data_IF_614022442519
#
_entry.id   IF_614022442519
#
_cell.length_a   1.000
_cell.length_b   1.000
_cell.length_c   1.000
_cell.angle_alpha   90.00
_cell.angle_beta   90.00
_cell.angle_gamma   90.00
#
_symmetry.space_group_name_H-M   'P 1'
#
loop_
_entity.id
_entity.type
_entity.pdbx_description
1 polymer ?
#
# COMPACT_ATOMS: atom_id res chain seq x y z
N UNK A 1 0.96 16.97 -12.55
CA UNK A 1 -0.71 18.22 -12.48
C UNK A 1 -1.88 17.72 -13.25
N UNK A 2 -1.81 16.84 -14.13
CA UNK A 2 -2.76 16.29 -14.87
C UNK A 2 -3.65 15.53 -13.87
N UNK A 3 -2.53 14.28 -13.16
CA UNK A 3 -3.11 13.37 -12.20
C UNK A 3 -3.70 14.39 -11.27
N UNK A 4 -3.36 15.03 -10.36
CA UNK A 4 -3.75 15.58 -9.26
C UNK A 4 -4.86 16.39 -9.73
N UNK A 5 -5.29 17.29 -11.22
CA UNK A 5 -6.13 17.54 -11.43
C UNK A 5 -7.92 16.70 -11.33
N UNK A 6 -7.20 15.37 -12.55
CA UNK A 6 -8.42 14.29 -11.90
C UNK A 6 -8.97 13.39 -11.14
N UNK A 7 -7.76 13.60 -9.86
CA UNK A 7 -8.07 13.27 -8.94
C UNK A 7 -8.99 13.99 -8.05
N UNK A 8 -8.62 15.74 -7.66
CA UNK A 8 -8.46 16.76 -7.34
C UNK A 8 -9.29 17.84 -8.13
N UNK A 9 -10.76 17.59 -8.31
CA UNK A 9 -11.01 18.38 -8.84
C UNK A 9 -11.07 20.11 -8.72
N UNK A 10 -11.30 20.25 -7.51
CA UNK A 10 -11.09 21.39 -6.59
C UNK A 10 -9.94 21.97 -6.13
N UNK A 11 -9.05 21.30 -6.37
CA UNK A 11 -7.71 21.97 -5.54
C UNK A 11 -6.98 22.85 -6.75
N UNK A 12 -6.88 24.01 -5.91
CA UNK A 12 -6.04 25.79 -6.58
C UNK A 12 -4.73 24.92 -6.40
N UNK A 13 -4.37 25.07 -8.28
CA UNK A 13 -2.99 24.32 -8.85
C UNK A 13 -2.03 24.91 -8.11
N UNK A 14 -1.73 26.09 -7.47
CA UNK A 14 -0.75 26.81 -6.62
C UNK A 14 -0.53 25.84 -5.34
N UNK A 15 -2.02 26.13 -4.51
CA UNK A 15 -1.71 25.89 -3.50
C UNK A 15 -1.41 23.85 -3.06
N UNK A 16 -2.26 23.29 -3.74
CA UNK A 16 -1.53 21.80 -4.45
C UNK A 16 0.13 21.85 -4.53
N UNK A 17 0.37 22.58 -5.01
CA UNK A 17 2.02 22.40 -5.42
C UNK A 17 2.97 23.43 -4.55
N UNK A 18 2.22 24.19 -3.66
CA UNK A 18 3.13 24.76 -2.19
C UNK A 18 3.07 23.51 -1.11
N UNK A 19 1.66 23.10 -1.04
CA UNK A 19 1.66 22.02 -0.13
C UNK A 19 2.66 20.63 -0.69
N UNK A 20 2.43 20.40 -1.59
CA UNK A 20 3.53 19.16 -1.66
C UNK A 20 5.32 19.68 -1.90
N UNK A 21 5.66 21.11 -2.33
CA UNK A 21 6.85 21.15 -2.12
C UNK A 21 6.84 21.09 -0.30
N UNK A 22 6.04 21.00 0.41
CA UNK A 22 6.44 20.91 1.56
C UNK A 22 6.48 19.36 1.97
N UNK A 23 6.71 18.57 0.98
CA UNK A 23 6.23 17.23 1.75
C UNK A 23 7.74 16.66 1.60
N UNK A 24 8.71 16.18 2.85
CA UNK A 24 10.12 15.59 2.81
C UNK A 24 9.87 14.00 2.33
N UNK A 25 8.99 13.20 3.08
CA UNK A 25 8.46 11.98 3.13
C UNK A 25 7.55 11.24 1.92
N UNK A 26 7.79 10.19 1.84
CA UNK A 26 6.58 10.04 1.18
C UNK A 26 5.35 9.28 2.18
N UNK A 27 5.67 9.28 3.71
CA UNK A 27 5.07 9.98 4.32
C UNK A 27 3.83 10.59 4.57
N UNK A 28 4.79 12.17 4.26
CA UNK A 28 3.65 13.31 3.85
C UNK A 28 3.07 13.23 2.83
N UNK A 29 3.35 12.96 2.00
CA UNK A 29 2.54 12.81 1.07
C UNK A 29 1.10 12.14 1.55
N UNK A 30 1.49 11.06 1.82
CA UNK A 30 0.39 9.48 2.09
C UNK A 30 -1.14 10.28 3.22
N UNK A 31 -0.31 10.95 3.91
CA UNK A 31 -0.81 11.72 5.09
C UNK A 31 -1.63 13.17 4.67
N UNK A 32 -0.33 14.06 3.65
CA UNK A 32 -1.49 14.93 3.37
C UNK A 32 -2.27 14.74 2.52
N UNK A 33 -2.43 13.74 1.47
CA UNK A 33 -3.03 13.91 0.35
C UNK A 33 -4.02 12.64 0.15
N UNK A 34 -3.90 11.33 0.43
CA UNK A 34 -4.03 10.27 0.09
C UNK A 34 -5.13 9.98 1.41
N UNK A 35 -4.62 10.42 2.84
CA UNK A 35 -5.55 9.96 4.04
C UNK A 35 -6.61 10.83 3.75
N UNK A 36 -6.88 11.83 3.52
CA UNK A 36 -8.11 12.64 3.19
C UNK A 36 -9.40 12.13 2.30
N UNK A 37 -8.42 12.05 0.84
CA UNK A 37 -9.00 11.35 0.32
C UNK A 37 -10.14 10.37 0.14
N UNK A 38 -9.29 9.38 0.70
CA UNK A 38 -9.27 7.76 1.31
C UNK A 38 -10.33 7.96 1.97
N UNK A 39 -10.21 8.50 3.32
CA UNK A 39 -11.21 8.76 4.52
C UNK A 39 -12.77 9.48 4.18
N UNK A 40 -12.20 10.41 3.11
CA UNK A 40 -13.61 11.23 2.52
C UNK A 40 -14.60 10.00 1.83
N UNK A 41 -13.85 9.23 0.90
CA UNK A 41 -14.01 8.12 0.47
C UNK A 41 -15.53 6.96 1.01
N UNK A 42 -14.54 7.03 2.53
CA UNK A 42 -14.65 5.75 3.38
C UNK A 42 -15.67 6.18 4.24
N UNK A 43 -16.47 7.61 4.78
CA UNK A 43 -17.68 7.98 4.83
C UNK A 43 -18.73 7.92 4.66
N UNK A 44 -18.02 8.42 2.80
CA UNK A 44 -19.39 8.00 1.98
C UNK A 44 -19.90 6.39 1.41
N UNK A 45 -18.85 5.63 1.26
CA UNK A 45 -19.11 4.38 0.95
C UNK A 45 -19.32 3.20 1.93
N UNK A 46 -19.27 3.47 3.24
CA UNK A 46 -19.22 2.60 4.25
C UNK A 46 -19.92 3.01 5.39
N UNK A 47 -20.61 1.66 5.71
CA UNK A 47 -21.71 2.44 7.44
C UNK A 47 -20.90 2.36 8.74
N UNK A 48 -19.74 1.13 8.58
CA UNK A 48 -18.60 0.90 9.61
C UNK A 48 -17.26 0.86 8.97
N UNK A 49 -16.53 1.07 9.49
CA UNK A 49 -14.91 1.12 8.91
C UNK A 49 -14.21 1.05 10.66
N UNK A 50 -13.99 -0.45 11.02
CA UNK A 50 -13.14 -0.51 11.79
C UNK A 50 -11.73 -1.28 12.12
N UNK A 51 -10.99 -1.60 12.89
CA UNK A 51 -9.81 -2.15 12.93
C UNK A 51 -9.82 -2.82 14.69
N UNK A 52 -9.19 -4.03 14.70
CA UNK A 52 -9.01 -4.42 16.00
C UNK A 52 -7.85 -4.75 16.12
N UNK A 53 -7.32 -3.86 16.78
CA UNK A 53 -5.61 -4.16 17.54
C UNK A 53 -5.09 -4.72 18.71
N UNK A 54 -6.17 -5.45 19.22
CA UNK A 54 -5.97 -6.42 20.44
C UNK A 54 -5.05 -6.93 20.79
N UNK A 55 -4.56 -8.27 19.26
CA UNK A 55 -3.30 -8.44 19.31
C UNK A 55 -2.11 -8.00 18.66
N UNK A 56 -2.06 -6.60 18.48
CA UNK A 56 -1.28 -6.05 18.15
C UNK A 56 -0.32 -5.19 19.42
N UNK A 57 -0.03 -5.86 20.57
CA UNK A 57 0.43 -5.04 21.59
C UNK A 57 1.32 -3.81 21.69
N UNK A 58 2.49 -3.68 20.50
CA UNK A 58 3.25 -3.01 20.48
C UNK A 58 3.37 -2.30 19.26
N UNK A 59 2.30 -1.48 18.73
CA UNK A 59 2.46 -0.78 17.47
C UNK A 59 3.68 0.11 16.74
N UNK A 60 4.47 0.29 17.65
CA UNK A 60 6.29 0.66 17.62
C UNK A 60 7.04 -0.42 16.88
N UNK A 61 6.55 -1.39 16.60
CA UNK A 61 7.36 -2.64 16.28
C UNK A 61 6.72 -2.80 14.43
N UNK A 62 7.34 -3.42 13.52
CA UNK A 62 6.67 -3.37 12.36
C UNK A 62 6.38 -4.94 12.06
N UNK A 63 5.18 -4.99 11.59
CA UNK A 63 4.20 -5.77 11.29
C UNK A 63 4.08 -6.47 10.21
N UNK A 64 4.23 -8.02 9.53
CA UNK A 64 3.71 -8.12 8.03
C UNK A 64 2.22 -8.79 8.51
N UNK A 65 1.37 -8.01 7.72
CA UNK A 65 -0.06 -7.72 7.22
C UNK A 65 -0.34 -8.43 6.36
N UNK A 66 -1.12 -9.96 6.45
CA UNK A 66 -1.90 -10.65 5.55
C UNK A 66 -3.49 -10.37 5.82
N UNK A 67 -3.57 -10.24 4.21
CA UNK A 67 -5.14 -10.35 3.77
C UNK A 67 -5.61 -10.77 2.99
N UNK A 68 -6.84 -10.96 3.08
CA UNK A 68 -7.85 -11.25 1.71
C UNK A 68 -7.52 -10.13 0.26
N UNK A 69 -7.63 -10.29 -1.25
CA UNK A 69 -7.47 -9.45 -2.22
C UNK A 69 -8.36 -9.14 -2.60
N UNK A 70 -9.04 -8.26 -2.46
CA UNK A 70 -10.88 -8.30 -3.53
C UNK A 70 -10.58 -6.80 -4.56
N UNK A 71 -9.43 -5.68 -4.01
CA UNK A 71 -9.18 -4.46 -4.51
C UNK A 71 -7.91 -4.18 -4.62
N UNK A 72 -7.28 -3.79 -6.07
CA UNK A 72 -5.73 -3.34 -6.11
C UNK A 72 -5.42 -2.49 -5.63
N UNK A 73 -6.16 -1.78 -5.17
CA UNK A 73 -5.79 0.13 -4.76
C UNK A 73 -6.30 0.16 -3.17
N UNK A 74 -7.75 -0.40 -2.93
CA UNK A 74 -8.41 -0.07 -1.74
C UNK A 74 -7.91 -0.98 -0.36
N UNK A 75 -7.54 -1.87 -0.67
CA UNK A 75 -7.31 -3.23 0.39
C UNK A 75 -6.01 -2.55 1.39
N UNK A 76 -4.82 -2.56 0.74
CA UNK A 76 -3.52 -1.74 1.23
C UNK A 76 -3.72 -0.12 1.38
N UNK A 77 -4.65 0.52 0.90
CA UNK A 77 -5.28 1.64 1.05
C UNK A 77 -6.01 2.03 2.88
N UNK A 78 -6.72 1.14 2.79
CA UNK A 78 -7.91 1.21 3.57
C UNK A 78 -6.66 0.20 4.97
N UNK A 79 -5.92 -0.09 5.08
CA UNK A 79 -5.00 -0.91 6.13
C UNK A 79 -4.28 0.33 6.23
N UNK A 80 -3.72 0.90 5.70
CA UNK A 80 -2.59 2.19 6.06
C UNK A 80 -3.37 2.83 6.79
N UNK A 81 -4.88 4.05 6.24
CA UNK A 81 -5.84 4.67 7.11
C UNK A 81 -6.04 4.23 8.86
N UNK A 82 -5.96 2.87 8.83
CA UNK A 82 -6.21 2.08 10.10
C UNK A 82 -5.45 2.40 10.75
N UNK A 83 -4.29 2.01 10.20
CA UNK A 83 -2.74 1.76 10.74
C UNK A 83 -2.42 3.01 11.37
N UNK A 84 -2.30 4.18 10.89
CA UNK A 84 -2.32 5.38 10.97
C UNK A 84 -3.60 5.87 12.11
N UNK A 85 -4.84 5.75 11.66
CA UNK A 85 -5.67 6.15 12.98
C UNK A 85 -5.69 5.52 14.15
N UNK A 86 -5.14 4.43 14.05
CA UNK A 86 -5.06 3.72 15.70
C UNK A 86 -3.13 3.99 16.03
N UNK A 87 -2.57 5.19 15.62
CA UNK A 87 -1.45 4.96 16.33
C UNK A 87 0.11 4.36 15.97
N UNK A 88 -0.03 3.88 14.86
CA UNK A 88 1.36 3.20 14.19
C UNK A 88 1.93 4.19 13.79
N UNK A 89 3.35 4.68 13.52
CA UNK A 89 4.23 5.32 13.17
C UNK A 89 4.48 5.35 12.05
N UNK A 90 3.47 4.43 10.74
CA UNK A 90 4.21 4.04 9.59
C UNK A 90 2.76 3.44 8.77
N UNK A 91 2.82 3.70 7.60
CA UNK A 91 1.99 3.19 6.80
C UNK A 91 2.30 1.59 6.63
N UNK A 92 2.14 0.74 5.35
CA UNK A 92 2.61 -0.85 4.55
C UNK A 92 3.36 -0.43 3.82
N UNK A 93 4.64 -0.81 3.09
CA UNK A 93 4.53 -1.73 2.03
C UNK A 93 3.81 -2.38 1.08
N UNK A 94 4.22 -2.22 -0.04
CA UNK A 94 2.80 -3.30 -0.64
C UNK A 94 3.72 -3.64 -1.80
N UNK A 95 3.32 -5.19 -1.87
CA UNK A 95 4.14 -6.05 -2.90
C UNK A 95 3.39 -5.77 -3.95
N UNK A 96 4.17 -5.27 -5.34
CA UNK A 96 2.96 -5.08 -6.97
C UNK A 96 3.28 -5.74 -7.64
N UNK A 97 3.02 -6.37 -8.60
CA UNK A 97 3.07 -6.99 -9.76
C UNK A 97 3.84 -6.09 -10.86
N UNK A 98 4.49 -6.05 -11.65
CA UNK A 98 5.50 -5.69 -12.50
C UNK A 98 4.34 -4.99 -13.69
N UNK A 99 3.84 -6.35 -13.75
CA UNK A 99 2.88 -6.02 -14.88
C UNK A 99 1.30 -4.70 -14.77
N UNK A 100 1.64 -4.08 -13.69
CA UNK A 100 0.39 -2.48 -13.40
C UNK A 100 1.77 -2.04 -13.78
N UNK A 101 2.99 -1.58 -13.96
CA UNK A 101 3.61 -0.45 -13.94
C UNK A 101 3.43 -0.05 -15.64
N UNK A 102 2.34 -0.11 -16.45
CA UNK A 102 2.66 0.22 -17.92
C UNK A 102 2.32 1.70 -18.39
N UNK A 103 2.58 2.43 -17.23
CA UNK A 103 2.67 3.82 -17.20
C UNK A 103 3.57 4.74 -16.70
N UNK A 104 4.66 5.30 -16.87
CA UNK A 104 5.24 6.67 -16.19
C UNK A 104 5.17 6.87 -14.71
N UNK A 105 3.76 7.46 -14.85
CA UNK A 105 3.03 8.15 -14.13
C UNK A 105 2.46 7.12 -12.99
N UNK A 106 2.23 5.98 -13.09
CA UNK A 106 1.80 4.84 -12.42
C UNK A 106 3.22 4.36 -11.22
N UNK A 107 4.23 4.15 -12.15
CA UNK A 107 5.36 3.99 -11.09
C UNK A 107 5.97 4.90 -10.50
N UNK A 108 5.83 6.54 -10.89
CA UNK A 108 6.18 7.54 -9.61
C UNK A 108 4.82 7.42 -8.62
N UNK A 109 3.65 7.24 -9.12
CA UNK A 109 2.15 6.91 -7.83
C UNK A 109 2.98 5.61 -6.89
N UNK A 110 2.86 4.23 -7.00
CA UNK A 110 3.19 3.16 -6.34
C UNK A 110 4.23 3.20 -5.66
N UNK A 111 5.76 4.25 -5.79
CA UNK A 111 7.05 4.26 -5.07
C UNK A 111 5.99 5.70 -4.08
N UNK A 112 5.22 6.02 -4.30
CA UNK A 112 5.15 7.16 -3.18
C UNK A 112 4.10 6.69 -2.20
N UNK A 113 3.31 5.48 -2.87
CA UNK A 113 2.92 4.44 -1.56
C UNK A 113 3.68 3.34 -1.10
N UNK A 114 4.86 3.60 -1.34
CA UNK A 114 5.81 2.77 -0.97
C UNK A 114 5.53 1.00 -1.40
N UNK A 115 5.48 1.47 -2.54
CA UNK A 115 5.11 -0.56 -3.44
C UNK A 115 6.51 -0.75 -3.57
N UNK A 116 7.32 -2.13 -3.20
CA UNK A 116 8.14 -2.88 -4.19
C UNK A 116 7.57 -3.94 -5.21
N UNK A 117 8.63 -4.40 -6.20
CA UNK A 117 7.98 -4.68 -7.31
C UNK A 117 8.27 -6.00 -7.15
N UNK A 118 7.57 -7.54 -7.64
CA UNK A 118 7.45 -8.50 -7.73
C UNK A 118 7.71 -8.79 -9.58
N UNK A 119 8.71 -9.82 -10.12
CA UNK A 119 8.86 -9.80 -11.13
C UNK A 119 7.40 -11.09 -11.61
N UNK A 120 6.64 -11.53 -11.94
CA UNK A 120 5.56 -12.07 -12.13
C UNK A 120 5.61 -12.56 -14.25
N UNK A 121 6.88 -11.83 -15.14
CA UNK A 121 6.98 -12.29 -16.50
C UNK A 121 7.98 -13.05 -16.49
N UNK A 122 8.83 -13.91 -15.36
CA UNK A 122 10.28 -13.99 -15.55
C UNK A 122 10.34 -15.50 -15.65
N UNK A 123 11.07 -16.22 -16.09
CA UNK A 123 11.46 -18.24 -16.22
C UNK A 123 11.33 -18.45 -14.72
N UNK A 124 11.26 -19.62 -15.38
CA UNK A 124 11.40 -20.32 -13.54
C UNK A 124 12.74 -20.16 -12.92
N UNK A 125 13.98 -19.96 -13.66
CA UNK A 125 14.99 -19.68 -12.80
C UNK A 125 15.21 -18.14 -12.39
N UNK A 126 14.26 -16.85 -12.84
CA UNK A 126 14.66 -16.05 -12.81
C UNK A 126 13.57 -15.60 -11.32
N UNK A 127 12.48 -16.73 -11.51
CA UNK A 127 11.04 -16.36 -10.61
C UNK A 127 12.03 -16.93 -9.46
N UNK A 128 13.36 -18.00 -8.90
CA UNK A 128 13.27 -18.53 -7.94
C UNK A 128 14.65 -17.17 -7.32
N UNK A 129 15.31 -16.87 -8.69
CA UNK A 129 16.39 -15.45 -8.18
C UNK A 129 15.53 -14.53 -7.37
N UNK A 130 14.38 -13.80 -8.19
CA UNK A 130 13.61 -12.61 -7.49
C UNK A 130 12.67 -13.24 -6.60
N UNK A 131 12.58 -14.60 -6.00
CA UNK A 131 11.97 -14.50 -5.24
C UNK A 131 13.02 -14.50 -3.69
N UNK A 132 14.11 -14.91 -3.89
CA UNK A 132 15.12 -14.46 -2.92
C UNK A 132 15.61 -13.29 -2.60
N UNK A 133 15.71 -12.52 -3.76
CA UNK A 133 15.99 -11.18 -3.79
C UNK A 133 14.34 -10.67 -2.98
N UNK A 134 13.20 -10.74 -3.29
CA UNK A 134 12.13 -10.37 -2.82
C UNK A 134 12.20 -10.47 -0.90
N UNK A 135 12.45 -11.72 -0.76
CA UNK A 135 12.89 -12.44 0.88
C UNK A 135 14.03 -11.33 1.44
N UNK A 136 15.07 -11.38 0.70
CA UNK A 136 16.11 -10.71 1.67
C UNK A 136 15.70 -8.81 1.68
N UNK A 137 14.71 -8.38 0.79
CA UNK A 137 14.27 -7.19 0.69
C UNK A 137 13.30 -6.69 1.90
N UNK A 138 12.20 -8.06 2.41
CA UNK A 138 11.46 -7.84 3.22
C UNK A 138 11.68 -7.98 4.32
N UNK A 139 12.78 -8.81 4.24
CA UNK A 139 13.72 -9.22 5.52
C UNK A 139 14.30 -7.28 6.21
N UNK A 140 15.07 -7.31 5.10
CA UNK A 140 15.81 -5.98 5.11
C UNK A 140 14.30 -4.37 5.68
N UNK A 141 13.35 -4.47 4.85
CA UNK A 141 12.56 -3.93 5.22
C UNK A 141 11.94 -3.87 6.86
N UNK A 142 11.58 -4.88 7.44
CA UNK A 142 11.60 -5.21 8.76
C UNK A 142 12.10 -4.85 9.75
N UNK A 143 13.50 -5.63 9.90
CA UNK A 143 14.34 -5.45 10.58
C UNK A 143 15.08 -3.96 10.37
N UNK A 144 15.70 -3.26 9.05
CA UNK A 144 16.62 -2.17 9.14
C UNK A 144 15.54 -1.34 8.63
N UNK A 145 14.52 -1.22 7.79
CA UNK A 145 13.80 -0.12 7.86
C UNK A 145 12.67 0.17 8.53
N UNK A 146 12.47 -0.51 9.72
CA UNK A 146 11.32 -0.66 10.51
C UNK A 146 10.34 -0.28 9.60
N UNK A 147 9.73 -0.65 8.55
CA UNK A 147 8.55 -0.83 7.70
C UNK A 147 7.69 -2.30 8.14
N UNK A 148 6.28 -1.93 7.91
CA UNK A 148 5.01 -2.98 8.02
C UNK A 148 4.84 -2.67 6.69
N UNK A 149 4.85 -4.25 6.20
CA UNK A 149 4.61 -4.81 4.96
C UNK A 149 3.13 -5.52 4.71
N UNK A 150 2.58 -5.30 3.34
CA UNK A 150 1.15 -6.16 3.50
C UNK A 150 1.23 -6.98 2.23
N UNK A 151 0.85 -8.14 2.03
CA UNK A 151 0.85 -9.12 1.51
C UNK A 151 -0.59 -9.52 1.51
N UNK A 152 -0.60 -10.04 0.19
CA UNK A 152 -2.35 -10.82 -0.40
C UNK A 152 -2.15 -12.12 -0.28
N UNK A 153 -2.95 -12.82 0.85
CA UNK A 153 -2.92 -14.29 1.23
C UNK A 153 -3.00 -14.89 -0.39
N UNK A 154 -3.20 -14.84 -1.54
CA UNK A 154 -3.32 -15.31 -2.64
C UNK A 154 -3.07 -14.46 -3.84
N UNK A 155 -2.45 -15.22 -4.87
CA UNK A 155 -2.29 -13.98 -6.42
C UNK A 155 -3.79 -14.24 -6.79
N UNK A 156 -3.64 -12.60 -7.05
CA UNK A 156 -4.61 -12.26 -7.67
C UNK A 156 -5.87 -12.01 -7.22
N UNK A 157 -6.77 -11.06 -7.46
CA UNK A 157 -8.16 -10.83 -6.45
C UNK A 157 -9.12 -11.84 -6.44
N UNK A 158 -9.88 -11.62 -5.29
CA UNK A 158 -10.74 -13.06 -5.26
C UNK A 158 -11.79 -12.43 -5.98
N UNK A 159 -12.91 -12.52 -6.97
CA UNK A 159 -14.13 -12.58 -7.47
C UNK A 159 -15.30 -13.16 -7.28
N UNK A 160 -14.77 -13.89 -5.73
CA UNK A 160 -16.40 -14.26 -4.99
C UNK A 160 -15.85 -13.86 -3.89
N UNK A 161 -16.63 -14.25 -2.98
CA UNK A 161 -16.61 -14.34 -1.66
C UNK A 161 -15.91 -15.66 -0.83
N UNK A 162 -15.51 -16.72 -1.56
CA UNK A 162 -14.51 -17.53 -1.47
C UNK A 162 -13.24 -17.33 -1.48
N UNK A 163 -12.76 -16.47 -0.42
CA UNK A 163 -11.06 -16.34 -0.54
C UNK A 163 -10.15 -17.06 0.06
N UNK A 164 -9.99 -18.09 -0.14
CA UNK A 164 -8.92 -19.03 0.03
C UNK A 164 -7.82 -19.10 0.20
N UNK A 165 -6.83 -19.31 1.62
CA UNK A 165 -5.25 -19.00 1.51
C UNK A 165 -5.00 -20.21 0.73
N UNK A 166 -3.83 -20.00 -0.82
CA UNK A 166 -3.05 -21.47 -1.07
C UNK A 166 -1.90 -22.07 0.15
N UNK A 167 -1.94 -22.95 -0.39
CA UNK A 167 -1.05 -24.22 0.70
C UNK A 167 0.66 -23.56 0.48
N UNK A 168 0.69 -22.56 -0.42
CA UNK A 168 1.92 -22.21 -0.99
C UNK A 168 2.33 -20.70 -0.79
N UNK A 169 1.33 -20.36 0.33
CA UNK A 169 2.07 -18.85 0.98
C UNK A 169 2.92 -18.71 1.42
#
# INVERSE_FOLDING_TARGET
LQIAEQFFPNVRTEAFRQKLAGCTTNLDVQIGFFLPLLTNLVKKCTTAFGFDSAAIPDKSQPYTFISNHRDIVLDSAFLSILLIANGFPTTVEIAIGDNLLIRPWIRTLVRINKSFIVQRSASIREKLASSKQLSEYMHYAIAEKRENIWIAQREGRAKDSDDRTPEAL
#
